data_IF_581547583354
#
_entry.id   IF_581547583354
#
_cell.length_a   1.000
_cell.length_b   1.000
_cell.length_c   1.000
_cell.angle_alpha   90.00
_cell.angle_beta   90.00
_cell.angle_gamma   90.00
#
_symmetry.space_group_name_H-M   'P 1'
#
loop_
_entity.id
_entity.type
_entity.pdbx_description
1 polymer ?
#
# COMPACT_ATOMS: atom_id res chain seq x y z
N UNK A 1 19.20 -30.94 -29.67
CA UNK A 1 18.50 -31.60 -29.18
C UNK A 1 18.69 -31.73 -27.60
N UNK A 2 18.65 -30.67 -26.55
CA UNK A 2 18.68 -30.33 -25.39
C UNK A 2 17.83 -29.58 -25.01
N UNK A 3 16.75 -29.69 -24.11
CA UNK A 3 16.01 -29.04 -23.09
C UNK A 3 16.84 -28.18 -21.85
N UNK A 4 17.23 -26.92 -22.04
CA UNK A 4 17.94 -26.64 -20.55
C UNK A 4 16.48 -26.56 -19.39
N UNK A 5 16.82 -27.00 -18.69
CA UNK A 5 16.00 -27.50 -17.50
C UNK A 5 16.07 -26.24 -16.12
N UNK A 6 16.13 -25.16 -15.69
CA UNK A 6 16.35 -24.58 -14.53
C UNK A 6 15.06 -24.65 -13.94
N UNK A 7 14.36 -25.23 -13.60
CA UNK A 7 13.25 -25.33 -12.08
C UNK A 7 14.84 -25.02 -10.86
N UNK A 8 14.77 -24.46 -10.14
CA UNK A 8 15.17 -24.29 -8.65
C UNK A 8 14.10 -25.11 -7.87
N UNK A 9 14.32 -26.17 -7.41
CA UNK A 9 13.64 -27.08 -6.34
C UNK A 9 14.11 -26.12 -5.13
N UNK A 10 13.91 -25.06 -4.79
CA UNK A 10 13.97 -24.25 -3.49
C UNK A 10 12.87 -24.58 -2.32
N UNK A 11 13.46 -26.17 -1.89
CA UNK A 11 13.08 -26.43 -0.80
C UNK A 11 11.77 -26.41 -0.19
N UNK A 12 10.87 -27.38 -0.41
CA UNK A 12 9.38 -27.55 0.39
C UNK A 12 9.52 -28.22 1.45
N UNK A 13 10.24 -28.31 1.80
CA UNK A 13 10.65 -29.19 3.12
C UNK A 13 10.35 -28.71 4.57
N UNK A 14 10.08 -27.05 4.83
CA UNK A 14 9.47 -26.64 6.04
C UNK A 14 7.96 -26.75 6.70
N UNK A 15 7.15 -27.30 5.44
CA UNK A 15 5.63 -28.01 5.50
C UNK A 15 5.36 -29.16 5.96
N UNK A 16 6.17 -30.05 6.03
CA UNK A 16 6.04 -31.41 5.83
C UNK A 16 6.36 -32.49 7.11
N UNK A 17 6.54 -31.60 8.20
CA UNK A 17 6.01 -32.06 9.78
C UNK A 17 5.82 -31.20 10.77
N UNK A 18 4.93 -31.75 11.37
CA UNK A 18 4.70 -31.23 12.89
C UNK A 18 3.40 -30.58 13.03
N UNK A 19 1.80 -30.80 12.81
CA UNK A 19 0.82 -30.04 13.13
C UNK A 19 1.02 -29.57 14.85
N UNK A 20 0.68 -28.31 15.25
CA UNK A 20 0.58 -27.40 16.41
C UNK A 20 1.75 -26.36 16.50
N UNK A 21 2.42 -26.16 15.78
CA UNK A 21 3.49 -24.70 15.99
C UNK A 21 2.66 -23.81 14.66
N UNK A 22 2.40 -23.02 15.03
CA UNK A 22 1.78 -21.79 14.48
C UNK A 22 2.67 -20.99 13.65
N UNK A 23 2.52 -20.99 12.49
CA UNK A 23 3.18 -19.85 11.57
C UNK A 23 3.74 -18.80 12.00
N UNK A 24 5.18 -19.38 12.44
CA UNK A 24 6.15 -18.17 12.82
C UNK A 24 6.00 -16.80 11.96
N UNK A 25 5.66 -16.10 11.40
CA UNK A 25 5.76 -14.68 10.46
C UNK A 25 6.90 -13.94 11.04
N UNK A 26 7.77 -13.70 10.04
CA UNK A 26 8.81 -12.68 10.53
C UNK A 26 8.38 -11.28 10.88
N UNK A 27 7.11 -10.83 10.96
CA UNK A 27 6.40 -9.82 11.36
C UNK A 27 5.44 -9.69 12.16
N UNK A 28 4.93 -8.60 12.49
CA UNK A 28 3.17 -8.61 13.22
C UNK A 28 2.76 -8.63 12.91
N UNK A 29 1.32 -9.18 13.00
CA UNK A 29 0.32 -9.35 11.99
C UNK A 29 -1.13 -9.23 12.87
N UNK A 30 -2.09 -8.24 12.36
CA UNK A 30 -3.49 -8.43 12.86
C UNK A 30 -4.13 -9.25 12.83
N UNK A 31 -5.21 -9.83 13.72
CA UNK A 31 -5.91 -11.43 14.29
C UNK A 31 -6.65 -11.77 13.25
N UNK A 32 -7.37 -10.56 12.55
CA UNK A 32 -8.46 -10.60 11.61
C UNK A 32 -7.41 -11.25 10.23
N UNK A 33 -6.72 -10.16 9.81
CA UNK A 33 -5.46 -10.76 8.86
C UNK A 33 -5.24 -11.75 9.02
N UNK A 34 -4.67 -12.55 9.73
CA UNK A 34 -4.29 -13.22 9.93
C UNK A 34 -5.29 -14.47 9.85
N UNK A 35 -6.33 -14.73 10.19
CA UNK A 35 -7.40 -15.23 10.02
C UNK A 35 -7.92 -15.51 8.52
N UNK A 36 -7.92 -14.35 8.05
CA UNK A 36 -8.49 -14.23 6.91
C UNK A 36 -7.70 -14.86 6.00
N UNK A 37 -5.93 -14.89 6.23
CA UNK A 37 -5.14 -15.44 5.37
C UNK A 37 -5.09 -17.35 5.58
N UNK A 38 -5.22 -17.23 7.16
CA UNK A 38 -5.48 -18.87 7.52
C UNK A 38 -6.50 -19.59 6.71
N UNK A 39 -7.78 -18.84 6.43
CA UNK A 39 -9.13 -19.39 5.73
C UNK A 39 -8.65 -19.98 4.30
N UNK A 40 -7.81 -19.40 3.62
CA UNK A 40 -6.91 -19.45 2.15
C UNK A 40 -6.31 -21.21 2.38
N UNK A 41 -5.63 -21.29 3.41
CA UNK A 41 -4.55 -21.89 3.34
C UNK A 41 -5.06 -23.39 4.21
N UNK A 42 -5.86 -23.42 4.81
CA UNK A 42 -6.52 -24.45 5.67
C UNK A 42 -6.53 -25.33 5.19
N UNK A 43 -5.68 -26.84 5.05
CA UNK A 43 -6.00 -27.84 4.40
C UNK A 43 -7.56 -28.51 4.87
N UNK A 44 -8.81 -29.10 4.35
CA UNK A 44 -9.55 -29.39 4.47
C UNK A 44 -9.66 -30.97 3.59
N UNK A 45 -9.41 -32.03 4.30
CA UNK A 45 -9.84 -33.10 3.82
C UNK A 45 -8.66 -33.84 3.25
N UNK A 46 -8.29 -34.49 2.39
CA UNK A 46 -7.33 -35.39 1.69
C UNK A 46 -7.21 -34.22 0.18
N UNK A 47 -7.42 -33.52 -0.71
CA UNK A 47 -7.96 -32.32 -1.53
C UNK A 47 -6.10 -32.14 -1.06
N UNK A 48 -5.14 -31.91 -2.21
CA UNK A 48 -3.99 -31.30 -2.15
C UNK A 48 -3.77 -29.95 -1.66
N UNK A 49 -3.47 -28.90 -0.89
CA UNK A 49 -3.71 -27.53 -0.72
C UNK A 49 -3.58 -26.94 -1.92
N UNK A 50 -2.82 -27.20 -3.06
CA UNK A 50 -2.82 -26.25 -3.92
C UNK A 50 -4.37 -26.56 -4.76
N UNK A 51 -4.99 -26.96 -5.24
CA UNK A 51 -6.29 -27.23 -5.75
C UNK A 51 -7.34 -26.26 -4.86
N UNK A 52 -7.28 -26.61 -3.33
CA UNK A 52 -8.26 -26.07 -2.54
C UNK A 52 -7.95 -24.51 -2.10
N UNK A 53 -6.39 -23.84 -2.41
CA UNK A 53 -6.58 -22.56 -2.70
C UNK A 53 -6.67 -22.43 -4.00
N UNK A 54 -7.15 -23.09 -5.24
CA UNK A 54 -7.23 -22.20 -6.30
C UNK A 54 -8.56 -22.41 -6.42
N UNK A 55 -9.11 -23.68 -5.96
CA UNK A 55 -10.56 -22.92 -5.90
C UNK A 55 -11.32 -22.07 -5.05
N UNK A 56 -10.75 -21.77 -3.71
CA UNK A 56 -11.02 -20.78 -2.61
C UNK A 56 -10.85 -19.47 -3.71
N UNK A 57 -9.41 -19.52 -4.26
CA UNK A 57 -9.38 -17.73 -4.88
C UNK A 57 -10.37 -18.00 -6.43
N UNK A 58 -10.68 -18.51 -6.92
CA UNK A 58 -11.44 -18.50 -7.98
C UNK A 58 -13.25 -18.42 -7.15
N UNK A 59 -13.36 -18.84 -6.43
CA UNK A 59 -14.70 -18.53 -5.43
C UNK A 59 -14.97 -17.14 -5.27
N UNK A 60 -13.45 -16.44 -5.00
CA UNK A 60 -13.23 -14.93 -4.57
C UNK A 60 -12.80 -14.14 -5.84
N UNK A 61 -12.92 -14.79 -6.86
CA UNK A 61 -12.64 -13.92 -8.54
C UNK A 61 -11.65 -13.65 -8.45
N UNK A 62 -10.44 -13.61 -7.57
CA UNK A 62 -8.92 -13.45 -7.22
C UNK A 62 -8.39 -13.85 -8.88
N UNK A 63 -8.64 -15.50 -9.15
CA UNK A 63 -8.33 -16.36 -10.67
C UNK A 63 -9.48 -16.58 -11.19
N UNK A 64 -9.94 -16.62 -12.44
CA UNK A 64 -10.54 -17.13 -13.11
C UNK A 64 -11.41 -18.22 -13.36
N UNK A 65 -12.72 -18.54 -13.10
CA UNK A 65 -13.33 -19.70 -12.92
C UNK A 65 -12.79 -21.00 -13.99
N UNK A 66 -12.98 -20.16 -15.67
CA UNK A 66 -12.64 -20.84 -16.37
C UNK A 66 -11.74 -19.91 -17.57
N UNK A 67 -11.27 -20.29 -18.46
CA UNK A 67 -10.83 -19.46 -19.47
C UNK A 67 -10.80 -20.21 -21.09
N UNK A 68 -10.52 -19.32 -22.12
CA UNK A 68 -10.63 -19.23 -23.37
C UNK A 68 -9.33 -20.14 -23.93
N UNK A 69 -9.24 -21.51 -24.79
CA UNK A 69 -8.87 -21.95 -25.20
C UNK A 69 -8.00 -20.99 -26.16
N UNK A 70 -6.76 -21.02 -26.17
CA UNK A 70 -5.49 -20.09 -27.59
C UNK A 70 -6.15 -20.55 -28.78
N UNK A 71 -6.28 -21.67 -28.58
CA UNK A 71 -6.75 -22.09 -30.19
C UNK A 71 -8.00 -22.05 -30.94
N UNK A 72 -8.84 -21.66 -29.85
CA UNK A 72 -10.39 -21.25 -29.90
C UNK A 72 -11.20 -21.95 -31.04
N UNK A 73 -10.82 -23.44 -31.00
CA UNK A 73 -11.39 -24.46 -31.84
C UNK A 73 -12.77 -24.68 -31.44
N UNK A 74 -13.43 -25.35 -32.29
CA UNK A 74 -15.17 -25.40 -31.88
C UNK A 74 -15.32 -26.73 -30.54
N UNK A 75 -13.85 -27.98 -30.78
CA UNK A 75 -14.05 -28.63 -29.72
C UNK A 75 -13.09 -28.29 -28.21
N UNK A 76 -12.67 -27.37 -27.89
CA UNK A 76 -11.70 -26.32 -27.10
C UNK A 76 -12.77 -26.54 -25.99
N UNK A 77 -12.37 -27.23 -24.79
CA UNK A 77 -13.01 -27.15 -23.73
C UNK A 77 -11.68 -27.45 -22.60
N UNK A 78 -11.63 -25.94 -21.83
CA UNK A 78 -10.56 -25.89 -21.09
C UNK A 78 -10.97 -26.19 -19.22
N UNK A 79 -10.05 -27.49 -19.04
CA UNK A 79 -10.15 -27.30 -17.27
C UNK A 79 -8.94 -27.52 -16.47
N UNK A 80 -9.04 -27.31 -15.57
CA UNK A 80 -7.66 -27.43 -14.09
C UNK A 80 -7.53 -28.70 -14.05
N UNK A 81 -5.91 -28.98 -14.24
CA UNK A 81 -5.48 -30.30 -14.02
C UNK A 81 -4.31 -30.13 -13.19
N UNK A 82 -3.92 -30.90 -12.10
CA UNK A 82 -2.43 -31.56 -11.71
C UNK A 82 -1.32 -31.18 -12.47
N UNK A 83 -0.32 -30.48 -12.33
CA UNK A 83 0.92 -30.41 -13.19
C UNK A 83 2.13 -30.37 -12.32
N UNK A 84 3.23 -30.81 -13.10
CA UNK A 84 4.64 -30.34 -12.66
C UNK A 84 5.16 -29.17 -12.78
N UNK A 85 4.45 -28.08 -11.96
CA UNK A 85 4.62 -26.44 -12.18
C UNK A 85 4.67 -26.07 -10.79
N UNK A 86 4.75 -24.72 -10.99
CA UNK A 86 4.83 -24.16 -9.83
C UNK A 86 3.71 -23.92 -8.51
N UNK A 87 2.51 -23.91 -9.22
CA UNK A 87 1.37 -23.91 -8.24
C UNK A 87 0.81 -25.35 -8.07
N UNK A 88 1.47 -26.33 -8.82
CA UNK A 88 1.61 -27.82 -9.14
C UNK A 88 -0.16 -28.03 -9.87
N UNK A 89 -1.07 -26.89 -10.47
CA UNK A 89 -2.16 -26.73 -11.48
C UNK A 89 -1.91 -25.93 -12.37
N UNK A 90 -2.79 -26.30 -13.51
CA UNK A 90 -2.87 -25.56 -14.54
C UNK A 90 -3.93 -25.53 -15.57
N UNK A 91 -4.24 -25.03 -16.01
CA UNK A 91 -5.59 -24.77 -17.50
C UNK A 91 -4.80 -25.94 -18.60
N UNK A 92 -5.81 -26.70 -19.05
CA UNK A 92 -5.68 -27.26 -20.22
C UNK A 92 -6.66 -28.10 -21.31
N UNK A 93 -6.75 -27.72 -22.43
CA UNK A 93 -7.99 -28.06 -23.39
C UNK A 93 -7.60 -29.28 -23.81
N UNK A 94 -8.95 -30.10 -23.55
CA UNK A 94 -9.03 -31.25 -23.89
C UNK A 94 -9.17 -31.71 -25.13
N UNK A 95 -9.57 -30.37 -25.73
CA UNK A 95 -9.81 -30.74 -27.06
C UNK A 95 -8.88 -30.79 -28.16
N UNK A 96 -7.67 -30.28 -27.72
CA UNK A 96 -6.46 -29.85 -28.52
C UNK A 96 -4.46 -29.25 -27.67
N UNK A 97 -5.09 -29.94 -26.27
CA UNK A 97 -3.79 -30.42 -25.56
C UNK A 97 -3.38 -29.22 -24.90
N UNK A 98 -3.80 -27.93 -25.75
CA UNK A 98 -2.50 -26.44 -25.18
C UNK A 98 -2.69 -26.58 -23.75
N UNK A 99 -1.67 -25.88 -23.36
CA UNK A 99 -1.73 -25.79 -21.78
C UNK A 99 -1.94 -24.27 -21.46
N UNK A 100 -2.34 -23.85 -20.54
CA UNK A 100 -2.04 -22.03 -19.73
C UNK A 100 -1.87 -21.99 -18.66
N UNK A 101 -0.84 -21.05 -18.00
CA UNK A 101 -0.99 -21.28 -16.41
C UNK A 101 -2.22 -20.88 -15.41
N UNK A 102 -2.36 -21.37 -14.64
CA UNK A 102 -3.99 -21.24 -13.90
C UNK A 102 -3.81 -20.06 -13.39
N UNK A 103 -2.93 -18.85 -13.35
CA UNK A 103 -2.89 -17.69 -13.17
C UNK A 103 -3.10 -16.81 -14.37
N UNK A 104 -3.36 -17.47 -15.63
CA UNK A 104 -4.30 -16.32 -16.69
C UNK A 104 -4.88 -15.67 -16.30
N UNK A 105 -4.74 -14.18 -16.75
CA UNK A 105 -5.92 -13.36 -16.73
C UNK A 105 -6.26 -12.56 -15.38
N UNK A 106 -5.44 -12.77 -14.26
CA UNK A 106 -5.19 -12.64 -12.95
C UNK A 106 -3.89 -11.94 -12.73
N UNK A 107 -4.00 -11.03 -11.13
CA UNK A 107 -2.67 -10.40 -10.24
C UNK A 107 -1.65 -11.18 -10.70
N UNK A 108 -1.38 -12.71 -10.15
CA UNK A 108 -0.68 -13.33 -10.03
C UNK A 108 0.13 -13.98 -11.33
N UNK A 109 -0.46 -13.31 -12.82
CA UNK A 109 0.13 -13.80 -13.79
C UNK A 109 1.35 -13.23 -13.48
N UNK A 110 2.64 -13.96 -14.67
CA UNK A 110 4.04 -13.75 -14.43
C UNK A 110 4.62 -13.59 -13.18
N UNK A 111 3.71 -13.51 -12.15
CA UNK A 111 5.11 -13.73 -10.74
C UNK A 111 5.53 -15.31 -10.88
N UNK A 112 7.34 -14.56 -10.64
CA UNK A 112 7.80 -16.16 -10.49
C UNK A 112 8.15 -16.22 -8.97
N UNK A 113 6.77 -16.77 -8.07
CA UNK A 113 6.65 -17.23 -7.24
C UNK A 113 5.69 -18.21 -7.08
N UNK A 114 5.30 -18.85 -6.28
CA UNK A 114 3.79 -19.76 -5.81
C UNK A 114 3.04 -18.88 -5.72
N UNK A 115 1.61 -19.10 -5.87
CA UNK A 115 0.18 -18.08 -5.03
C UNK A 115 0.48 -18.32 -3.73
N UNK A 116 0.50 -19.26 -3.20
CA UNK A 116 1.02 -19.78 -1.91
C UNK A 116 1.85 -18.33 -1.15
N UNK A 117 3.15 -17.83 -1.67
CA UNK A 117 3.81 -17.10 -1.71
C UNK A 117 3.44 -16.08 -2.03
N UNK A 118 2.94 -15.61 -2.58
CA UNK A 118 2.19 -14.33 -3.45
C UNK A 118 1.36 -14.00 -2.35
N UNK A 119 0.48 -14.57 -1.63
CA UNK A 119 -0.67 -14.60 -0.52
C UNK A 119 -0.11 -13.83 0.84
N UNK A 120 1.03 -14.44 0.93
CA UNK A 120 2.27 -14.79 2.15
C UNK A 120 2.56 -12.90 1.54
N UNK A 121 2.91 -12.93 1.07
CA UNK A 121 3.19 -11.44 0.64
C UNK A 121 2.59 -10.15 0.52
N UNK A 122 1.21 -10.36 -0.04
CA UNK A 122 0.31 -9.36 -0.02
C UNK A 122 -0.39 -9.47 1.77
N UNK A 123 0.05 -10.41 2.04
CA UNK A 123 -0.49 -10.34 3.85
C UNK A 123 0.48 -9.52 4.39
N UNK A 124 1.71 -9.33 4.52
CA UNK A 124 2.90 -8.99 4.81
C UNK A 124 3.14 -7.40 4.26
N UNK A 125 2.56 -7.29 3.12
CA UNK A 125 2.24 -5.64 2.54
C UNK A 125 1.18 -4.87 3.30
N UNK A 126 0.47 -6.06 3.44
CA UNK A 126 -1.03 -5.36 4.70
C UNK A 126 -0.56 -4.74 5.95
N UNK A 127 0.84 -5.67 6.20
CA UNK A 127 1.39 -5.59 7.64
C UNK A 127 2.21 -4.17 7.96
N UNK A 128 2.70 -3.80 6.55
CA UNK A 128 3.68 -2.61 6.53
C UNK A 128 5.13 -3.44 6.86
N UNK A 129 5.31 -4.83 6.69
CA UNK A 129 6.53 -5.76 6.92
C UNK A 129 7.76 -5.03 5.76
N UNK A 130 8.77 -5.13 5.98
CA UNK A 130 10.05 -4.98 5.44
C UNK A 130 10.09 -6.13 4.04
N UNK A 131 10.29 -5.40 3.29
CA UNK A 131 10.03 -6.63 1.66
C UNK A 131 11.80 -7.36 1.71
N UNK A 132 12.29 -6.98 2.53
CA UNK A 132 13.84 -7.95 2.11
C UNK A 132 14.01 -8.71 3.38
N UNK A 133 13.15 -8.59 4.65
CA UNK A 133 12.76 -9.75 5.52
C UNK A 133 11.95 -10.38 5.12
N UNK A 134 10.84 -10.01 4.31
CA UNK A 134 9.76 -11.25 3.85
C UNK A 134 10.40 -11.36 2.58
N UNK A 135 11.26 -11.27 1.90
CA UNK A 135 11.79 -11.88 0.75
C UNK A 135 12.87 -13.17 0.83
N UNK A 136 13.45 -13.04 2.22
CA UNK A 136 14.26 -13.93 2.55
C UNK A 136 14.06 -14.91 3.36
N UNK A 137 12.54 -14.65 4.16
CA UNK A 137 11.56 -15.43 4.87
C UNK A 137 10.44 -16.44 4.35
N UNK A 138 10.70 -16.10 3.01
CA UNK A 138 9.59 -17.23 2.17
C UNK A 138 10.40 -17.68 1.12
N UNK A 139 11.50 -17.51 1.40
CA UNK A 139 12.48 -17.81 0.04
C UNK A 139 11.86 -17.13 -1.44
N UNK A 140 11.53 -15.90 -1.87
CA UNK A 140 11.15 -15.53 -3.10
C UNK A 140 12.43 -14.34 -3.14
N UNK A 141 12.89 -14.41 -4.55
CA UNK A 141 13.87 -13.51 -4.80
C UNK A 141 13.34 -12.28 -4.69
N UNK A 142 14.31 -10.90 -4.31
CA UNK A 142 14.17 -9.70 -3.77
C UNK A 142 13.10 -8.95 -4.66
N UNK A 143 13.86 -9.32 -6.28
CA UNK A 143 13.28 -8.37 -7.36
C UNK A 143 11.64 -8.99 -7.39
N UNK A 144 11.00 -10.32 -7.05
CA UNK A 144 9.77 -10.93 -7.22
C UNK A 144 9.06 -10.31 -5.94
N UNK A 145 9.29 -10.15 -4.65
CA UNK A 145 8.71 -9.57 -3.32
C UNK A 145 8.54 -7.69 -3.97
N UNK A 146 9.31 -7.38 -4.06
CA UNK A 146 9.28 -5.46 -4.42
C UNK A 146 8.38 -5.50 -5.46
N UNK A 147 8.66 -6.91 -6.72
CA UNK A 147 7.76 -6.64 -7.87
C UNK A 147 5.75 -6.63 -7.14
N UNK A 148 5.80 -7.30 -6.25
CA UNK A 148 4.36 -7.64 -5.53
C UNK A 148 3.93 -6.49 -4.86
N UNK A 149 4.63 -6.16 -3.76
CA UNK A 149 4.70 -4.77 -3.32
C UNK A 149 4.28 -3.68 -3.73
N UNK A 150 5.07 -3.50 -5.36
CA UNK A 150 5.12 -2.96 -5.97
C UNK A 150 3.37 -2.43 -6.47
N UNK A 151 3.41 -3.44 -6.96
CA UNK A 151 1.95 -3.56 -7.87
C UNK A 151 0.68 -3.29 -6.59
N UNK A 152 0.81 -3.84 -4.96
CA UNK A 152 -0.21 -3.67 -4.43
C UNK A 152 0.08 -1.95 -3.62
N UNK A 153 1.03 -1.13 -3.89
CA UNK A 153 1.57 0.08 -3.28
C UNK A 153 0.66 1.03 -5.01
N UNK A 154 0.62 0.66 -6.66
CA UNK A 154 0.27 1.32 -7.42
C UNK A 154 -1.63 1.24 -6.97
N UNK A 155 -2.28 -0.14 -6.67
CA UNK A 155 -3.35 -0.44 -6.18
C UNK A 155 -3.86 1.03 -4.85
N UNK A 156 -3.29 0.51 -4.32
CA UNK A 156 -3.46 1.53 -2.90
C UNK A 156 -3.37 2.99 -3.60
N UNK A 157 -2.34 3.44 -4.24
CA UNK A 157 -2.58 4.46 -4.53
C UNK A 157 -3.49 4.98 -5.33
N UNK A 158 -3.80 4.39 -6.16
CA UNK A 158 -5.08 4.35 -7.32
C UNK A 158 -6.61 4.40 -6.64
N UNK A 159 -6.31 3.95 -5.36
CA UNK A 159 -7.39 4.04 -3.93
C UNK A 159 -7.42 4.97 -3.73
N UNK A 160 -6.20 5.74 -2.95
CA UNK A 160 -6.70 6.32 -1.77
C UNK A 160 -6.69 8.10 -2.47
N UNK A 161 -6.10 8.34 -3.74
CA UNK A 161 -6.37 9.26 -4.53
C UNK A 161 -7.99 9.67 -4.91
N UNK A 162 -8.90 8.64 -4.49
CA UNK A 162 -10.17 9.25 -4.98
C UNK A 162 -10.71 9.55 -3.88
N UNK A 163 -9.87 9.74 -2.48
CA UNK A 163 -10.58 9.66 -1.50
C UNK A 163 -9.98 11.82 -0.95
N UNK A 164 -11.25 12.69 -0.73
CA UNK A 164 -10.91 13.71 -0.76
C UNK A 164 -10.96 13.73 1.16
N UNK A 165 -10.76 15.43 1.50
CA UNK A 165 -11.29 15.39 2.54
C UNK A 165 -11.89 16.74 3.04
N UNK A 166 -12.55 16.88 3.96
CA UNK A 166 -14.12 17.58 4.07
C UNK A 166 -15.20 17.67 3.27
N UNK A 167 -15.84 18.67 2.97
CA UNK A 167 -16.92 18.76 2.48
C UNK A 167 -17.78 20.31 2.95
N UNK A 168 -19.00 20.19 3.03
CA UNK A 168 -19.97 21.23 3.56
C UNK A 168 -19.95 21.02 5.01
N UNK A 169 -19.68 22.48 5.64
CA UNK A 169 -19.43 22.45 7.10
C UNK A 169 -18.44 21.67 7.64
N UNK A 170 -17.12 21.53 7.43
CA UNK A 170 -16.34 20.69 7.39
C UNK A 170 -15.15 21.33 7.59
N UNK A 171 -14.57 21.14 8.41
CA UNK A 171 -13.23 22.33 8.88
C UNK A 171 -12.00 21.30 8.28
N UNK A 172 -10.58 21.51 7.78
CA UNK A 172 -9.83 20.92 7.42
C UNK A 172 -8.56 21.76 7.34
N UNK A 173 -7.80 20.48 8.25
CA UNK A 173 -6.60 21.71 9.12
C UNK A 173 -5.32 21.52 8.03
N UNK A 174 -4.51 22.08 7.66
CA UNK A 174 -2.95 22.34 7.29
C UNK A 174 -2.23 22.58 7.80
N UNK A 175 -0.93 21.84 7.87
CA UNK A 175 0.41 22.21 8.39
C UNK A 175 1.32 21.44 7.71
N UNK A 176 2.82 22.13 8.33
CA UNK A 176 3.98 21.45 7.77
C UNK A 176 4.60 20.61 8.97
N UNK A 177 5.32 19.74 8.32
CA UNK A 177 6.23 18.60 8.93
C UNK A 177 7.16 19.44 8.27
N UNK A 178 8.19 19.11 9.20
CA UNK A 178 8.76 19.11 10.46
C UNK A 178 8.27 20.23 11.24
N UNK A 179 8.18 21.48 10.74
CA UNK A 179 7.87 22.48 11.01
C UNK A 179 7.01 22.99 12.17
N UNK A 180 5.87 21.87 12.29
CA UNK A 180 4.91 22.64 13.32
C UNK A 180 5.04 21.30 14.63
N UNK A 181 6.77 20.20 14.53
CA UNK A 181 6.90 19.83 15.61
C UNK A 181 7.36 20.70 16.77
N UNK A 182 7.18 21.43 17.72
CA UNK A 182 7.52 22.33 18.73
C UNK A 182 8.92 21.27 19.19
N UNK A 183 10.05 21.36 18.75
CA UNK A 183 11.07 20.84 19.12
C UNK A 183 11.60 21.62 20.35
N UNK A 184 11.77 21.10 22.03
CA UNK A 184 11.89 21.90 22.51
C UNK A 184 13.33 20.91 22.93
N UNK A 185 14.45 20.75 22.56
CA UNK A 185 15.38 20.60 22.26
C UNK A 185 16.28 20.71 21.43
N UNK A 186 17.60 21.44 21.29
CA UNK A 186 18.10 21.81 20.51
C UNK A 186 19.30 20.56 20.40
N UNK A 187 19.52 19.49 21.17
CA UNK A 187 20.83 18.69 21.19
C UNK A 187 20.28 17.03 21.04
N UNK A 188 19.67 16.87 20.11
CA UNK A 188 19.53 15.88 19.68
C UNK A 188 20.12 15.52 18.16
N UNK A 189 21.27 15.03 17.88
CA UNK A 189 21.82 14.44 16.67
C UNK A 189 21.10 14.41 15.69
N UNK A 190 19.47 14.35 15.52
CA UNK A 190 18.79 13.84 14.66
C UNK A 190 18.87 14.72 13.25
N UNK A 191 19.13 13.96 12.10
CA UNK A 191 19.68 14.21 10.86
C UNK A 191 18.26 15.11 10.68
N UNK A 192 18.94 16.42 9.84
CA UNK A 192 17.61 16.99 9.02
C UNK A 192 17.08 16.18 8.30
N UNK A 193 15.63 16.64 8.39
CA UNK A 193 14.38 15.83 7.51
C UNK A 193 14.76 15.99 5.96
N UNK A 194 14.95 15.27 5.17
CA UNK A 194 15.34 15.40 3.75
C UNK A 194 13.97 16.10 3.15
N UNK A 195 12.89 15.98 3.94
CA UNK A 195 11.72 16.27 2.72
C UNK A 195 10.87 16.87 3.70
N UNK A 196 10.27 18.42 3.48
CA UNK A 196 9.22 19.04 4.46
C UNK A 196 7.75 18.15 3.66
N UNK A 197 6.78 17.95 4.43
CA UNK A 197 5.41 17.55 4.25
C UNK A 197 4.61 18.03 4.42
N UNK A 198 3.59 18.03 3.67
CA UNK A 198 2.04 19.32 3.77
C UNK A 198 1.32 18.01 4.40
N UNK A 199 0.91 18.55 5.71
CA UNK A 199 -0.28 17.34 6.20
C UNK A 199 -1.35 17.98 5.94
N UNK A 200 -2.65 17.41 5.56
CA UNK A 200 -3.53 18.07 5.41
C UNK A 200 -4.94 16.75 5.99
N UNK A 201 -5.57 16.94 7.36
CA UNK A 201 -6.21 16.47 8.14
C UNK A 201 -7.98 16.79 7.81
N UNK A 202 -8.74 15.97 7.94
CA UNK A 202 -9.82 16.31 8.11
C UNK A 202 -10.81 16.14 9.32
N UNK A 203 -10.97 17.30 10.04
CA UNK A 203 -11.73 17.38 11.23
C UNK A 203 -12.84 16.40 11.68
N UNK A 204 -13.60 15.82 10.74
CA UNK A 204 -14.95 15.43 10.38
C UNK A 204 -15.36 14.32 10.70
N UNK A 205 -13.92 13.08 10.66
CA UNK A 205 -13.44 11.48 10.64
C UNK A 205 -12.94 11.58 11.63
N UNK A 206 -13.37 10.40 12.25
CA UNK A 206 -12.44 9.78 13.59
C UNK A 206 -12.59 8.45 13.42
N UNK A 207 -11.28 7.59 13.22
CA UNK A 207 -9.83 8.41 12.93
C UNK A 207 -10.31 9.57 11.97
N UNK A 208 -8.87 9.95 12.20
CA UNK A 208 -9.01 11.38 11.53
C UNK A 208 -8.29 10.86 10.39
N UNK A 209 -8.96 11.19 8.93
CA UNK A 209 -7.86 11.13 7.55
C UNK A 209 -7.38 12.31 7.06
N UNK A 210 -6.07 12.27 6.68
CA UNK A 210 -5.23 13.01 6.51
C UNK A 210 -4.77 12.90 4.54
N UNK A 211 -4.02 13.93 3.99
CA UNK A 211 -3.41 13.93 3.08
C UNK A 211 -2.29 14.05 3.14
N UNK A 212 -1.39 13.77 2.34
CA UNK A 212 0.40 13.47 3.08
C UNK A 212 0.79 14.20 1.79
N UNK A 213 1.75 15.28 1.58
CA UNK A 213 2.13 15.50 0.32
C UNK A 213 3.56 16.34 0.28
N UNK A 214 4.53 15.40 -0.12
CA UNK A 214 6.04 15.89 -0.17
C UNK A 214 6.52 16.78 -1.09
N UNK A 215 7.06 17.69 -0.52
CA UNK A 215 7.16 19.35 -1.06
C UNK A 215 8.11 19.29 -1.94
N UNK A 216 8.03 19.94 -3.40
CA UNK A 216 9.20 19.43 -4.24
C UNK A 216 10.19 20.29 -4.41
N UNK A 217 9.69 21.88 -3.77
CA UNK A 217 10.48 22.87 -3.43
C UNK A 217 11.41 22.88 -2.31
N UNK A 218 11.79 21.61 -1.66
CA UNK A 218 12.77 21.77 -0.36
C UNK A 218 13.89 22.71 -0.83
N UNK A 219 14.70 22.86 -2.28
CA UNK A 219 15.84 22.72 -2.14
C UNK A 219 16.32 24.08 -2.70
N UNK A 220 15.34 24.64 -3.37
CA UNK A 220 15.76 25.96 -4.39
C UNK A 220 15.33 26.84 -3.06
N UNK A 221 16.97 27.38 -2.65
CA UNK A 221 17.09 28.60 -2.37
C UNK A 221 17.10 29.53 -3.63
N UNK A 222 16.71 30.45 -4.02
CA UNK A 222 16.62 31.75 -4.56
C UNK A 222 18.14 32.30 -4.96
N UNK A 223 18.57 33.18 -5.91
CA UNK A 223 19.81 33.37 -5.66
C UNK A 223 20.41 34.24 -4.34
N UNK A 224 19.38 35.13 -3.58
CA UNK A 224 19.72 35.64 -2.46
C UNK A 224 19.83 34.99 -1.25
N UNK A 225 19.12 33.25 -1.08
CA UNK A 225 19.07 32.68 0.26
C UNK A 225 17.77 32.67 0.36
N UNK A 226 16.86 33.89 0.19
CA UNK A 226 15.17 33.20 0.47
C UNK A 226 14.47 31.93 0.20
N UNK A 227 13.58 31.63 1.22
CA UNK A 227 12.85 30.29 0.26
C UNK A 227 11.79 31.29 -0.82
N UNK A 228 11.45 30.39 -1.81
CA UNK A 228 10.40 30.86 -3.18
C UNK A 228 9.30 30.24 -2.48
N UNK A 229 8.59 31.62 -1.47
CA UNK A 229 7.26 31.51 -1.19
C UNK A 229 6.39 31.53 -1.76
N UNK A 230 6.76 31.88 -3.11
CA UNK A 230 5.37 32.21 -4.13
C UNK A 230 5.25 30.74 -4.60
N UNK A 231 6.41 29.90 -5.57
CA UNK A 231 6.53 28.72 -5.73
C UNK A 231 5.80 27.81 -4.46
N UNK A 232 6.17 27.90 -3.42
CA UNK A 232 5.79 26.99 -2.32
C UNK A 232 4.27 27.36 -2.15
N UNK A 233 3.66 28.53 -1.93
CA UNK A 233 2.38 28.48 -1.88
C UNK A 233 1.36 28.13 -3.03
N UNK A 234 1.95 28.07 -4.49
CA UNK A 234 1.52 27.63 -5.04
C UNK A 234 1.19 26.22 -5.72
N UNK A 235 2.08 25.33 -5.48
CA UNK A 235 2.33 23.68 -4.52
C UNK A 235 1.31 23.32 -3.84
N UNK A 236 1.44 24.39 -2.55
CA UNK A 236 0.14 24.28 -1.12
C UNK A 236 -0.97 24.09 -2.46
N UNK A 237 -1.82 25.31 -2.69
CA UNK A 237 -2.76 25.83 -3.37
C UNK A 237 -3.06 24.68 -4.45
N UNK A 238 -2.32 24.22 -5.34
CA UNK A 238 -2.66 22.97 -5.92
C UNK A 238 -3.02 21.97 -5.57
N UNK A 239 -2.51 20.89 -4.25
CA UNK A 239 -2.83 20.47 -3.37
C UNK A 239 -3.93 20.24 -2.68
N UNK A 240 -4.18 21.50 -2.56
CA UNK A 240 -5.51 21.50 -1.25
C UNK A 240 -6.45 21.53 -2.27
N UNK A 241 -6.47 21.81 -3.87
CA UNK A 241 -7.73 21.75 -5.14
C UNK A 241 -8.12 20.52 -5.02
N UNK A 242 -6.70 19.70 -5.19
CA UNK A 242 -7.13 18.02 -5.51
C UNK A 242 -7.26 17.14 -4.47
N UNK A 243 -6.66 18.03 -3.10
CA UNK A 243 -7.47 17.03 -2.12
C UNK A 243 -8.39 17.65 -1.02
N UNK A 244 -8.91 18.12 -1.36
CA UNK A 244 -10.09 19.01 -0.21
C UNK A 244 -11.20 19.36 -1.09
N UNK A 245 -12.26 18.94 -0.92
CA UNK A 245 -14.12 19.08 -1.15
C UNK A 245 -14.37 20.60 -1.25
N UNK A 246 -14.50 20.91 -2.69
CA UNK A 246 -14.95 22.53 -2.16
C UNK A 246 -16.09 22.67 -1.09
N UNK A 247 -16.04 23.92 -0.75
CA UNK A 247 -16.84 24.39 0.14
C UNK A 247 -16.51 23.76 1.94
N UNK A 248 -15.28 23.10 1.77
CA UNK A 248 -14.78 23.22 3.15
C UNK A 248 -14.00 24.76 3.82
N UNK A 249 -13.94 24.47 5.02
CA UNK A 249 -13.49 26.28 5.84
C UNK A 249 -11.50 24.97 6.27
N UNK A 250 -10.76 25.78 4.99
CA UNK A 250 -9.49 25.64 5.12
C UNK A 250 -9.08 26.31 6.21
N UNK A 251 -8.06 25.87 6.99
CA UNK A 251 -7.11 26.30 8.33
C UNK A 251 -5.99 26.02 8.52
N UNK A 252 -4.92 26.84 8.06
CA UNK A 252 -3.28 27.07 7.89
C UNK A 252 -2.78 26.95 9.19
N UNK A 253 -1.67 26.23 9.15
CA UNK A 253 -0.87 26.18 10.78
C UNK A 253 0.25 27.46 10.12
N UNK A 254 0.86 28.02 11.43
CA UNK A 254 1.76 29.36 11.47
C UNK A 254 2.90 29.00 10.34
N UNK A 255 3.27 27.82 10.05
CA UNK A 255 4.13 27.39 9.34
C UNK A 255 4.13 26.99 7.81
N UNK A 256 2.91 27.05 7.45
CA UNK A 256 1.96 27.43 6.10
C UNK A 256 2.37 28.64 5.67
N UNK A 257 2.88 28.99 4.00
CA UNK A 257 2.31 30.11 3.63
C UNK A 257 1.01 30.84 3.75
N UNK A 258 0.65 32.34 3.38
CA UNK A 258 -0.46 32.42 2.69
C UNK A 258 -1.05 32.20 1.81
N UNK A 259 -2.01 31.48 1.71
CA UNK A 259 -2.59 30.94 0.67
C UNK A 259 -4.28 31.37 0.49
N UNK A 260 -4.60 31.80 -1.08
CA UNK A 260 -6.02 32.61 -1.15
C UNK A 260 -6.78 31.43 -0.02
N UNK A 261 -7.88 32.31 0.22
CA UNK A 261 -9.28 31.40 1.00
C UNK A 261 -8.90 30.45 2.06
N UNK A 262 -7.91 30.69 2.55
CA UNK A 262 -7.57 30.04 4.19
C UNK A 262 -7.78 30.74 5.42
N UNK A 263 -8.26 30.75 6.52
CA UNK A 263 -7.90 30.72 7.63
C UNK A 263 -6.91 30.70 8.41
N UNK A 264 -6.63 31.40 9.46
CA UNK A 264 -5.14 30.96 10.50
C UNK A 264 -5.90 30.14 11.89
N UNK A 265 -5.32 29.16 11.65
CA UNK A 265 -5.37 28.25 13.20
C UNK A 265 -5.55 29.04 14.27
N UNK A 266 -4.47 30.47 14.99
CA UNK A 266 -4.63 31.33 15.74
C UNK A 266 -6.68 31.85 16.00
N UNK A 267 -7.49 32.07 14.86
CA UNK A 267 -8.72 32.53 14.49
C UNK A 267 -9.50 31.63 15.12
N UNK A 268 -9.22 30.25 14.76
CA UNK A 268 -10.00 29.49 15.31
C UNK A 268 -9.69 28.56 16.66
N UNK A 269 -8.90 28.57 17.10
CA UNK A 269 -8.18 28.98 18.40
C UNK A 269 -9.36 29.77 19.22
N UNK A 270 -9.41 30.71 19.25
CA UNK A 270 -10.26 31.60 19.98
C UNK A 270 -11.82 31.55 20.40
N UNK A 271 -12.29 30.34 19.55
CA UNK A 271 -13.14 30.20 19.19
C UNK A 271 -13.34 28.47 20.66
N UNK A 272 -12.32 27.85 20.32
CA UNK A 272 -11.82 26.78 20.98
C UNK A 272 -12.09 26.88 22.77
N UNK A 273 -12.21 25.71 23.16
CA UNK A 273 -11.71 25.62 24.52
C UNK A 273 -10.56 24.94 24.82
N UNK A 274 -9.71 25.07 26.10
CA UNK A 274 -8.44 24.57 25.90
C UNK A 274 -8.28 22.93 25.76
N UNK A 275 -9.17 22.16 25.80
CA UNK A 275 -9.15 21.02 25.07
C UNK A 275 -9.36 20.32 23.66
N UNK A 276 -10.31 21.09 23.03
CA UNK A 276 -9.90 20.95 22.02
C UNK A 276 -8.86 22.39 20.81
N UNK A 277 -8.18 23.08 21.66
CA UNK A 277 -6.90 23.81 21.55
C UNK A 277 -5.87 22.73 21.83
N UNK A 278 -5.97 22.21 22.73
CA UNK A 278 -4.86 21.18 22.67
C UNK A 278 -4.88 19.66 21.79
N UNK A 279 -6.40 19.41 21.61
CA UNK A 279 -6.46 18.07 20.26
C UNK A 279 -6.01 18.51 18.99
N UNK A 280 -6.50 19.94 18.81
CA UNK A 280 -6.21 20.65 17.14
C UNK A 280 -4.88 20.91 17.18
N UNK A 281 -4.08 21.40 18.12
CA UNK A 281 -2.46 21.21 18.20
C UNK A 281 -1.15 20.38 17.76
N UNK A 282 -1.78 18.97 18.40
CA UNK A 282 -1.14 17.92 18.95
C UNK A 282 -1.96 16.91 18.64
N UNK A 283 -2.59 16.54 19.38
CA UNK A 283 -3.40 15.04 19.12
C UNK A 283 -4.00 14.37 17.64
N UNK A 284 -4.39 15.65 16.84
CA UNK A 284 -4.88 15.58 15.64
C UNK A 284 -4.05 14.73 14.77
N UNK A 285 -2.63 15.55 14.73
CA UNK A 285 -1.50 15.44 13.90
C UNK A 285 -0.65 13.97 14.29
N UNK A 286 -0.90 12.86 15.44
CA UNK A 286 0.10 12.06 16.17
C UNK A 286 0.73 11.17 14.88
N UNK A 287 -0.94 10.62 14.13
CA UNK A 287 -0.81 9.62 13.18
C UNK A 287 0.18 9.53 12.12
N UNK A 288 0.04 11.10 11.64
CA UNK A 288 0.61 11.74 10.34
C UNK A 288 1.89 11.81 10.51
N UNK A 289 2.15 12.76 11.75
CA UNK A 289 3.74 12.68 12.45
C UNK A 289 4.29 11.29 12.93
N UNK A 290 3.30 10.10 13.48
CA UNK A 290 3.95 9.09 13.35
C UNK A 290 4.66 8.38 11.64
N UNK A 291 3.74 8.45 10.45
CA UNK A 291 4.31 8.83 9.31
C UNK A 291 5.69 9.09 8.65
N UNK A 292 5.31 10.61 8.97
CA UNK A 292 6.45 11.60 8.54
C UNK A 292 7.74 10.84 9.25
N UNK A 293 7.98 10.60 10.37
CA UNK A 293 8.90 9.97 11.16
C UNK A 293 9.26 8.49 10.45
N UNK A 294 8.42 7.21 10.26
CA UNK A 294 9.29 6.27 9.72
C UNK A 294 9.31 6.64 8.43
N UNK A 295 8.65 7.67 7.49
CA UNK A 295 9.76 7.77 6.45
C UNK A 295 10.77 8.32 5.94
N UNK A 296 11.44 8.63 7.14
CA UNK A 296 12.72 9.25 7.17
C UNK A 296 14.04 7.62 6.24
N UNK A 297 13.15 6.58 7.24
CA UNK A 297 14.56 5.21 6.81
C UNK A 297 14.67 5.51 5.27
N UNK A 298 13.27 5.41 4.28
CA UNK A 298 13.54 5.07 2.75
C UNK A 298 14.54 5.67 2.40
N UNK A 299 14.54 7.12 3.06
CA UNK A 299 16.02 7.46 1.79
C UNK A 299 17.15 7.62 2.29
N UNK A 300 17.57 6.41 2.83
CA UNK A 300 19.21 5.40 3.30
C UNK A 300 19.54 5.09 2.16
N UNK A 301 20.71 5.42 1.62
CA UNK A 301 21.41 4.17 0.74
C UNK A 301 22.16 5.74 -0.39
N UNK A 302 22.03 7.20 -0.34
CA UNK A 302 22.73 7.89 -1.56
C UNK A 302 21.87 8.28 -2.65
N UNK A 303 20.63 7.78 -2.52
CA UNK A 303 19.12 8.08 -3.03
C UNK A 303 19.65 9.76 -3.82
N UNK A 304 19.21 10.48 -4.95
CA UNK A 304 19.22 11.71 -5.21
C UNK A 304 18.08 12.20 -4.50
N UNK A 305 17.66 13.58 -3.82
CA UNK A 305 16.84 13.93 -3.44
C UNK A 305 15.47 13.79 -4.28
N UNK A 306 15.18 13.85 -5.74
CA UNK A 306 14.10 13.93 -6.27
C UNK A 306 13.52 12.09 -6.09
N UNK A 307 14.32 10.93 -6.15
CA UNK A 307 14.35 9.88 -6.39
C UNK A 307 13.65 9.69 -4.41
N UNK A 308 14.15 9.62 -3.71
CA UNK A 308 13.92 9.98 -2.18
C UNK A 308 12.53 10.61 -2.30
N UNK A 309 12.34 11.88 -2.70
CA UNK A 309 11.17 12.53 -2.75
C UNK A 309 9.69 11.60 -3.26
N UNK A 310 10.24 10.99 -4.50
CA UNK A 310 9.19 10.46 -4.41
C UNK A 310 8.90 9.19 -3.91
N UNK A 311 9.95 7.92 -3.29
CA UNK A 311 9.81 6.81 -2.35
C UNK A 311 8.89 7.10 -1.09
N UNK A 312 9.42 8.30 -0.71
CA UNK A 312 8.79 9.19 0.54
C UNK A 312 7.54 8.95 0.06
N UNK A 313 6.79 9.76 -0.92
CA UNK A 313 5.58 10.05 -1.21
C UNK A 313 4.63 8.78 -1.81
N UNK A 314 5.29 7.82 -2.37
CA UNK A 314 4.97 6.29 -2.42
C UNK A 314 4.49 5.85 -1.08
N UNK A 315 5.54 5.92 0.01
CA UNK A 315 5.05 5.34 1.28
C UNK A 315 4.07 5.79 1.96
N UNK A 316 3.91 6.99 2.02
CA UNK A 316 3.24 8.16 2.41
C UNK A 316 1.69 7.74 2.34
N UNK A 317 1.29 8.01 1.06
CA UNK A 317 0.14 7.49 0.28
C UNK A 317 -0.31 5.93 0.56
N UNK A 318 0.21 5.22 0.32
CA UNK A 318 -0.10 3.41 0.77
C UNK A 318 0.11 3.18 2.05
N UNK A 319 1.02 3.93 3.20
CA UNK A 319 0.61 3.44 4.97
C UNK A 319 -0.89 4.74 4.64
N UNK A 320 -1.26 5.74 4.32
CA UNK A 320 -2.39 6.31 4.91
C UNK A 320 -3.36 5.29 4.72
N UNK A 321 -3.40 4.65 3.45
CA UNK A 321 -4.55 3.26 2.62
C UNK A 321 -4.17 2.97 3.64
N UNK A 322 -3.89 1.78 4.31
CA UNK A 322 -3.36 0.70 4.88
C UNK A 322 -4.18 0.96 6.49
N UNK A 323 -3.73 2.40 7.02
CA UNK A 323 -4.39 2.87 8.09
C UNK A 323 -5.66 3.24 7.97
N UNK A 324 -6.03 3.50 7.40
CA UNK A 324 -7.57 3.81 7.15
C UNK A 324 -8.57 2.50 7.50
N UNK A 325 -7.89 1.30 7.40
CA UNK A 325 -8.61 -0.03 7.22
C UNK A 325 -7.79 -0.53 8.85
N UNK A 326 -8.97 -1.12 9.58
CA UNK A 326 -8.35 -1.82 10.94
C UNK A 326 -8.14 -3.15 10.74
N UNK A 327 -8.64 -3.85 11.20
CA UNK A 327 -8.41 -5.39 11.59
C UNK A 327 -9.60 -6.30 9.83
N UNK A 328 -9.15 -7.04 9.45
CA UNK A 328 -9.63 -7.29 8.12
C UNK A 328 -9.20 -6.36 6.79
N UNK A 329 -8.33 -5.77 6.45
CA UNK A 329 -7.47 -4.87 5.69
C UNK A 329 -6.74 -6.07 4.60
N UNK A 330 -6.24 -6.97 4.91
CA UNK A 330 -6.19 -8.28 3.81
C UNK A 330 -8.07 -8.42 3.25
N UNK A 331 -8.88 -8.43 3.56
CA UNK A 331 -9.76 -8.96 2.39
C UNK A 331 -10.10 -7.92 1.65
N UNK A 332 -9.87 -6.45 2.43
CA UNK A 332 -10.39 -5.35 1.26
C UNK A 332 -9.31 -5.34 0.12
N UNK A 333 -7.76 -5.51 0.70
CA UNK A 333 -7.12 -4.96 -0.73
C UNK A 333 -7.47 -6.40 -1.64
N UNK A 334 -7.40 -7.34 -1.07
CA UNK A 334 -8.00 -8.56 -2.09
C UNK A 334 -9.13 -8.23 -2.92
N UNK A 335 -10.44 -7.86 -2.43
CA UNK A 335 -11.09 -7.07 -3.36
C UNK A 335 -10.74 -6.09 -4.25
N UNK A 336 -10.09 -5.19 -3.83
CA UNK A 336 -9.81 -4.11 -4.63
C UNK A 336 -8.66 -5.01 -5.57
N UNK A 337 -8.10 -5.74 -5.51
CA UNK A 337 -7.21 -6.48 -6.52
C UNK A 337 -8.38 -7.19 -7.79
N UNK A 338 -9.32 -7.67 -7.39
CA UNK A 338 -10.63 -8.15 -7.95
C UNK A 338 -10.97 -6.90 -8.38
N UNK A 339 -11.28 -5.74 -8.30
CA UNK A 339 -11.56 -4.76 -8.83
C UNK A 339 -11.14 -4.30 -9.66
N UNK A 340 -9.86 -4.55 -9.69
CA UNK A 340 -8.60 -3.80 -10.79
C UNK A 340 -8.47 -4.75 -11.82
N UNK A 341 -8.47 -6.20 -11.76
CA UNK A 341 -7.95 -7.15 -12.72
C UNK A 341 -9.54 -7.97 -13.19
N UNK A 342 -10.39 -7.33 -12.63
CA UNK A 342 -11.87 -7.86 -13.57
C UNK A 342 -12.68 -6.94 -14.10
N UNK A 343 -11.77 -5.77 -13.99
CA UNK A 343 -12.69 -4.74 -15.36
C UNK A 343 -12.09 -5.11 -16.62
N UNK A 344 -11.93 -6.11 -17.12
CA UNK A 344 -11.23 -5.94 -18.25
C UNK A 344 -11.74 -7.01 -19.43
N UNK A 345 -13.17 -7.13 -18.12
CA UNK A 345 -14.25 -8.52 -19.57
C UNK A 345 -15.77 -8.14 -19.79
N UNK A 346 -16.11 -6.48 -19.86
CA UNK A 346 -17.20 -5.34 -20.18
C UNK A 346 -16.62 -5.00 -21.70
#
# INVERSE_FOLDING_TARGET
>A
MEPDSTTHDCNTSIFSKTEETGTVLPFTTQPGNLQLYKNFINKQGDQRLEYQLVERLQSCELIPKSVKCVADGPNCNVICRAARVVDRVQWICEGCGKTQPIRAGSFFFRLQCSILQTMQIILAWCEDADVDVVAAHFGVKPKVATQIYDKLDEIAIKEQSKCKLGGENSVVLVEMYPDCVNRLSPDTTDQPHAHRILMVADTNHIPTSYWLHVMKDDNKKTANGSLDTQALAAEIGHVLKEAVIEGSVIVTGNNVPAVPNTSSIQKLLQHCDMEMQRFLSTRIWRQAVTLCCASRSICNGGLTAPACATLVQRYLTTSLYRLRHDDGFYNKVLNTIVAEYNKCDT
#
